data_IF_613328024201
#
_entry.id   IF_613328024201
#
_cell.length_a   1.000
_cell.length_b   1.000
_cell.length_c   1.000
_cell.angle_alpha   90.00
_cell.angle_beta   90.00
_cell.angle_gamma   90.00
#
_symmetry.space_group_name_H-M   'P 1'
#
loop_
_entity.id
_entity.type
_entity.pdbx_description
1 polymer ?
#
# COMPACT_ATOMS: atom_id res chain seq x y z
N UNK A 1 -11.39 1.28 -19.36
CA UNK A 1 -11.64 0.38 -17.83
C UNK A 1 -11.49 1.28 -16.50
N UNK A 2 -12.14 1.77 -15.83
CA UNK A 2 -11.53 2.69 -14.36
C UNK A 2 -11.16 0.98 -13.41
N UNK A 3 -9.64 1.69 -12.79
CA UNK A 3 -9.06 0.83 -12.09
C UNK A 3 -9.65 -0.01 -11.03
N UNK A 4 -10.73 0.48 -10.75
CA UNK A 4 -12.07 -0.04 -9.52
C UNK A 4 -12.47 -1.05 -10.31
N UNK A 5 -12.70 -0.99 -11.27
CA UNK A 5 -13.97 -1.83 -12.62
C UNK A 5 -12.94 -3.38 -12.66
N UNK A 6 -11.37 -3.03 -13.01
CA UNK A 6 -10.10 -3.95 -13.13
C UNK A 6 -10.34 -4.81 -11.58
N UNK A 7 -10.47 -3.99 -10.98
CA UNK A 7 -9.78 -4.95 -9.62
C UNK A 7 -11.08 -5.20 -8.88
N UNK A 8 -12.36 -5.52 -9.05
CA UNK A 8 -13.78 -5.82 -9.03
C UNK A 8 -14.28 -6.96 -9.87
N UNK A 9 -13.41 -6.81 -11.31
CA UNK A 9 -13.62 -8.04 -11.90
C UNK A 9 -12.29 -9.21 -11.73
N UNK A 10 -11.67 -8.49 -11.09
CA UNK A 10 -10.59 -10.05 -10.85
C UNK A 10 -11.73 -10.54 -9.44
N UNK A 11 -11.85 -9.86 -8.30
CA UNK A 11 -12.55 -10.73 -7.58
C UNK A 11 -13.46 -11.53 -8.07
N UNK A 12 -14.44 -11.01 -8.85
CA UNK A 12 -15.69 -11.73 -9.37
C UNK A 12 -14.83 -12.79 -10.30
N UNK A 13 -13.80 -12.99 -10.73
CA UNK A 13 -13.38 -14.36 -11.61
C UNK A 13 -12.31 -15.09 -10.54
N UNK A 14 -12.43 -15.01 -9.16
CA UNK A 14 -11.98 -15.75 -7.88
C UNK A 14 -10.40 -15.64 -7.60
N UNK A 15 -9.69 -14.51 -8.02
CA UNK A 15 -8.79 -13.55 -7.74
C UNK A 15 -8.84 -13.22 -6.63
N UNK A 16 -8.34 -13.71 -5.71
CA UNK A 16 -8.21 -13.49 -4.01
C UNK A 16 -7.18 -13.55 -3.42
N UNK A 17 -6.14 -12.99 -3.67
CA UNK A 17 -4.64 -12.88 -2.80
C UNK A 17 -4.41 -13.63 -1.49
N UNK A 18 -5.21 -13.41 -0.81
CA UNK A 18 -5.50 -14.50 0.70
C UNK A 18 -5.96 -15.52 0.78
N UNK A 19 -6.61 -15.75 -0.19
CA UNK A 19 -6.85 -17.23 -0.83
C UNK A 19 -5.51 -18.29 -1.90
N UNK A 20 -4.59 -17.61 -2.06
CA UNK A 20 -3.30 -18.02 -2.73
C UNK A 20 -2.51 -19.52 -2.25
N UNK A 21 -2.10 -20.26 -3.02
CA UNK A 21 -1.41 -20.95 -2.89
C UNK A 21 -0.25 -20.65 -1.77
N UNK A 22 0.51 -21.11 -0.84
CA UNK A 22 1.92 -21.03 -0.16
C UNK A 22 2.48 -20.75 -1.60
N UNK A 23 3.06 -21.34 -2.32
CA UNK A 23 3.52 -21.40 -3.24
C UNK A 23 3.46 -19.54 -3.75
N UNK A 24 2.44 -19.28 -4.21
CA UNK A 24 2.12 -18.28 -4.78
C UNK A 24 2.48 -17.22 -3.72
N UNK A 25 1.70 -17.12 -2.43
CA UNK A 25 1.74 -16.10 -1.49
C UNK A 25 3.46 -16.08 -1.35
N UNK A 26 4.86 -17.15 -1.37
CA UNK A 26 5.85 -17.13 -1.31
C UNK A 26 6.94 -16.40 -2.91
N UNK A 27 6.38 -16.23 -3.35
CA UNK A 27 6.41 -16.29 -4.86
C UNK A 27 5.94 -14.45 -4.86
N UNK A 28 4.76 -14.21 -4.14
CA UNK A 28 4.79 -12.48 -4.20
C UNK A 28 5.60 -11.63 -2.79
N UNK A 29 5.83 -12.63 -2.57
CA UNK A 29 6.89 -12.03 -1.02
C UNK A 29 8.74 -11.68 -1.57
N UNK A 30 8.65 -11.86 -3.19
CA UNK A 30 9.81 -11.67 -3.68
C UNK A 30 9.91 -10.17 -4.29
N UNK A 31 8.23 -9.25 -4.20
CA UNK A 31 8.00 -8.05 -4.36
C UNK A 31 8.31 -7.03 -2.47
N UNK A 32 7.95 -7.40 -1.83
CA UNK A 32 7.68 -6.89 -0.21
C UNK A 32 7.89 -7.94 0.93
N UNK A 33 7.47 -9.20 0.88
CA UNK A 33 7.82 -10.27 1.77
C UNK A 33 8.32 -9.20 3.29
N UNK A 34 9.09 -10.35 3.98
CA UNK A 34 9.79 -9.73 5.10
C UNK A 34 9.97 -8.74 5.43
N UNK A 35 10.63 -8.54 4.07
CA UNK A 35 12.19 -7.27 4.16
C UNK A 35 10.86 -6.04 4.49
N UNK A 36 10.00 -5.70 3.84
CA UNK A 36 8.71 -4.95 3.76
C UNK A 36 8.12 -4.07 5.04
N UNK A 37 8.08 -6.15 5.56
CA UNK A 37 7.21 -5.78 7.44
C UNK A 37 8.67 -5.50 8.15
N UNK A 38 9.69 -5.93 8.17
CA UNK A 38 10.78 -5.21 9.06
C UNK A 38 10.79 -3.77 8.79
N UNK A 39 10.99 -3.11 7.68
CA UNK A 39 10.94 -1.71 7.65
C UNK A 39 9.63 -1.20 8.18
N UNK A 40 8.42 -1.40 7.71
CA UNK A 40 7.65 -1.06 8.88
C UNK A 40 7.83 -1.08 10.41
N UNK A 41 8.43 -2.33 10.88
CA UNK A 41 8.76 -2.10 12.22
C UNK A 41 7.55 -1.99 13.30
N UNK A 42 6.55 -2.84 12.86
CA UNK A 42 5.22 -2.93 13.59
C UNK A 42 5.35 -3.48 15.35
N UNK A 43 4.43 -2.30 15.85
CA UNK A 43 4.62 -2.24 17.35
C UNK A 43 3.04 -2.16 17.74
N UNK A 44 2.40 -2.52 18.95
CA UNK A 44 0.89 -2.36 19.71
C UNK A 44 0.79 -1.42 19.77
N UNK A 45 1.35 -0.03 20.22
CA UNK A 45 1.58 1.56 20.34
C UNK A 45 1.04 1.87 19.33
N UNK A 46 1.32 1.46 18.03
CA UNK A 46 1.06 2.60 16.43
C UNK A 46 -0.52 2.54 16.17
N UNK A 47 -0.83 3.60 15.18
CA UNK A 47 -1.80 3.39 14.05
C UNK A 47 -1.24 3.23 12.67
N UNK A 48 -1.55 2.31 12.49
CA UNK A 48 -1.29 2.01 10.99
C UNK A 48 -2.46 1.81 9.79
N UNK A 49 -2.06 2.56 8.27
CA UNK A 49 -2.82 2.98 7.33
C UNK A 49 -2.06 2.64 6.15
N UNK A 50 -2.60 1.32 6.00
CA UNK A 50 -2.56 0.84 4.61
C UNK A 50 -3.22 1.54 3.03
N UNK A 51 -2.35 1.74 2.24
CA UNK A 51 -3.14 2.20 0.59
C UNK A 51 -2.91 1.12 -0.49
N UNK A 52 -3.85 1.51 -1.15
CA UNK A 52 -4.15 -0.02 -1.92
C UNK A 52 -4.40 -1.15 -0.93
N UNK A 53 -5.45 -1.75 -0.15
CA UNK A 53 -5.05 -2.53 0.83
C UNK A 53 -5.40 -4.46 0.10
N UNK A 54 -6.40 -3.98 -0.96
CA UNK A 54 -6.76 -5.03 -1.75
C UNK A 54 -7.57 -6.24 -0.90
N UNK A 55 -7.96 -7.32 -0.53
CA UNK A 55 -8.21 -8.53 -0.34
C UNK A 55 -7.98 -8.44 1.32
N UNK A 56 -6.47 -7.90 1.63
CA UNK A 56 -5.81 -7.90 3.09
C UNK A 56 -4.29 -8.66 2.79
N UNK A 57 -3.61 -9.10 2.04
CA UNK A 57 -2.91 -9.72 1.54
C UNK A 57 -1.27 -9.09 2.57
N UNK A 58 -1.11 -8.02 2.74
CA UNK A 58 -0.68 -7.26 3.86
C UNK A 58 -0.87 -7.54 4.92
N UNK A 59 -2.03 -6.97 5.32
CA UNK A 59 -3.17 -6.80 6.68
C UNK A 59 -2.74 -8.47 6.98
N UNK A 60 -2.84 -9.17 6.49
CA UNK A 60 -2.64 -10.76 7.16
C UNK A 60 -1.09 -11.33 7.64
N UNK A 61 -0.12 -10.35 7.18
CA UNK A 61 1.41 -10.07 7.75
C UNK A 61 1.33 -9.67 8.95
N UNK A 62 0.69 -9.14 9.34
CA UNK A 62 0.65 -7.39 10.54
C UNK A 62 -0.16 -7.68 11.38
N UNK A 63 -1.72 -8.18 11.24
CA UNK A 63 -2.76 -9.15 11.94
C UNK A 63 -2.54 -8.49 13.17
N UNK A 64 -3.22 -7.70 14.31
CA UNK A 64 -2.52 -8.35 15.53
C UNK A 64 -0.93 -7.47 16.25
N UNK A 65 -0.53 -6.82 15.30
CA UNK A 65 0.52 -6.22 15.67
C UNK A 65 0.41 -4.54 15.47
N UNK A 66 -0.23 -4.13 15.35
CA UNK A 66 -0.55 -2.63 16.09
C UNK A 66 -1.85 -2.14 16.83
N UNK A 67 -1.70 -0.92 17.25
CA UNK A 67 -2.96 -0.91 18.12
C UNK A 67 -3.98 -0.47 17.04
N UNK A 68 -3.60 0.08 16.04
CA UNK A 68 -5.13 -0.05 15.16
C UNK A 68 -4.94 0.09 13.81
N UNK A 69 -5.89 -0.47 12.78
CA UNK A 69 -5.46 -0.85 10.97
C UNK A 69 -6.05 -0.09 10.68
N UNK A 70 -5.46 0.88 9.26
CA UNK A 70 -7.32 1.05 8.73
C UNK A 70 -6.52 0.57 7.01
N UNK A 71 -7.23 -0.13 6.60
CA UNK A 71 -6.85 -0.11 4.97
C UNK A 71 -7.96 0.89 3.86
N UNK A 72 -7.27 1.06 2.64
CA UNK A 72 -8.29 1.86 2.25
C UNK A 72 -7.75 1.34 0.48
N UNK A 73 -9.04 1.10 -0.04
CA UNK A 73 -9.00 0.70 -1.64
C UNK A 73 -10.33 1.04 -2.48
N UNK A 74 -10.47 1.25 -3.95
CA UNK A 74 -10.98 1.59 -4.68
C UNK A 74 -11.83 0.35 -4.61
N UNK A 75 -11.54 -0.83 -5.15
CA UNK A 75 -12.65 -1.81 -5.32
C UNK A 75 -13.38 -1.71 -4.37
N UNK A 76 -14.39 -2.22 -4.63
CA UNK A 76 -15.14 -2.66 -3.36
C UNK A 76 -15.70 -3.68 -3.21
N UNK A 77 -15.30 -4.43 -4.43
CA UNK A 77 -14.91 -5.99 -3.89
C UNK A 77 -13.88 -6.77 -3.10
N UNK A 78 -13.03 -5.97 -3.47
CA UNK A 78 -11.62 -6.07 -2.36
C UNK A 78 -11.76 -5.96 -0.90
N UNK A 79 -12.45 -4.55 -0.64
CA UNK A 79 -13.09 -4.36 0.84
C UNK A 79 -14.40 -5.07 1.18
N UNK A 80 -14.91 -5.85 0.40
CA UNK A 80 -15.94 -6.86 0.85
C UNK A 80 -14.98 -7.81 1.23
N UNK A 81 -14.39 -8.71 0.59
CA UNK A 81 -13.24 -9.07 0.94
C UNK A 81 -12.53 -9.07 2.05
N UNK A 82 -11.87 -7.96 2.21
CA UNK A 82 -11.08 -7.75 3.27
C UNK A 82 -11.94 -7.90 4.56
N UNK A 83 -12.62 -7.16 4.41
CA UNK A 83 -14.24 -6.81 5.56
C UNK A 83 -14.55 -8.74 6.55
N UNK A 84 -14.80 -9.34 5.21
CA UNK A 84 -14.89 -10.57 5.76
C UNK A 84 -13.58 -11.74 6.09
N UNK A 85 -12.56 -11.31 5.24
CA UNK A 85 -11.54 -11.91 6.06
C UNK A 85 -10.50 -11.86 7.46
N UNK A 86 -11.37 -10.44 7.74
CA UNK A 86 -10.55 -9.77 9.02
C UNK A 86 -11.60 -9.39 9.88
N UNK A 87 -12.73 -10.09 9.63
CA UNK A 87 -14.76 -9.87 10.49
C UNK A 87 -14.18 -10.24 11.72
N UNK A 88 -12.95 -10.84 12.69
CA UNK A 88 -12.79 -11.08 13.95
C UNK A 88 -11.73 -10.26 14.74
N UNK A 89 -11.02 -9.18 13.78
CA UNK A 89 -10.48 -8.20 14.60
C UNK A 89 -10.93 -6.87 14.92
N UNK A 90 -11.28 -6.05 16.15
CA UNK A 90 -12.44 -5.03 16.49
C UNK A 90 -10.97 -4.03 15.96
N UNK A 91 -9.97 -4.21 15.97
CA UNK A 91 -9.04 -3.23 15.80
C UNK A 91 -9.18 -2.96 13.99
N UNK A 92 -9.27 -3.36 13.24
CA UNK A 92 -9.15 -3.82 11.78
C UNK A 92 -10.35 -3.07 11.16
N UNK A 93 -9.93 -1.45 10.41
CA UNK A 93 -11.21 -0.94 9.81
C UNK A 93 -10.42 -0.98 8.09
N UNK A 94 -11.36 -1.31 7.07
CA UNK A 94 -11.79 -0.99 5.75
C UNK A 94 -12.10 -0.11 5.12
N UNK A 95 -12.22 0.60 4.57
CA UNK A 95 -12.62 2.23 3.26
C UNK A 95 -12.75 2.04 2.45
N UNK A 96 -13.85 1.91 1.36
CA UNK A 96 -13.87 1.64 0.10
C UNK A 96 -13.83 3.21 -0.42
N UNK A 97 -12.58 3.89 -1.33
CA UNK A 97 -12.82 4.37 -1.49
C UNK A 97 -11.20 5.55 -1.72
N UNK A 98 -11.40 6.70 -2.54
CA UNK A 98 -10.24 7.20 -3.52
C UNK A 98 -9.19 7.84 -2.44
N UNK A 99 -7.94 6.97 -2.25
CA UNK A 99 -7.08 7.75 -1.20
C UNK A 99 -6.92 9.36 -1.31
N UNK A 100 -6.79 9.98 -2.74
CA UNK A 100 -6.34 10.91 -3.13
C UNK A 100 -7.93 12.16 -2.05
N UNK A 101 -8.85 11.55 -2.18
CA UNK A 101 -10.16 12.35 -1.93
C UNK A 101 -10.44 12.22 -0.80
N UNK A 102 -10.14 11.05 -0.35
CA UNK A 102 -10.73 10.01 1.26
C UNK A 102 -10.40 11.52 2.21
N UNK A 103 -11.21 12.09 2.99
CA UNK A 103 -10.54 13.03 4.53
C UNK A 103 -10.37 12.06 5.67
N UNK A 104 -9.00 11.88 5.72
CA UNK A 104 -9.26 11.15 7.10
C UNK A 104 -9.26 12.66 8.30
N UNK A 105 -9.75 11.81 8.98
CA UNK A 105 -9.73 12.30 10.40
C UNK A 105 -8.82 12.41 11.83
N UNK A 106 -8.06 11.10 11.48
CA UNK A 106 -6.82 10.93 11.98
C UNK A 106 -5.70 10.94 11.74
N UNK A 107 -4.18 11.24 12.31
CA UNK A 107 -2.49 10.96 11.87
C UNK A 107 -2.29 9.52 12.06
N UNK A 108 -1.43 8.53 11.46
CA UNK A 108 -1.15 7.32 11.42
C UNK A 108 0.49 7.37 11.83
N UNK A 109 0.77 6.52 12.70
CA UNK A 109 2.48 6.70 13.04
C UNK A 109 3.08 6.02 11.70
N UNK A 110 2.37 4.94 11.18
CA UNK A 110 3.08 4.13 9.88
C UNK A 110 1.78 3.90 8.67
N UNK A 111 2.05 4.58 7.97
CA UNK A 111 1.50 4.82 6.60
C UNK A 111 2.33 3.30 5.46
N UNK A 112 2.08 3.05 4.94
CA UNK A 112 2.58 1.52 3.56
C UNK A 112 1.25 1.66 2.35
N UNK A 113 2.27 1.03 1.46
CA UNK A 113 1.84 1.06 0.16
C UNK A 113 2.18 -0.01 -0.73
N UNK A 114 2.02 -1.18 -1.26
CA UNK A 114 2.83 -2.17 -1.66
C UNK A 114 1.80 -2.32 -3.63
N UNK A 115 2.73 -2.23 -4.14
CA UNK A 115 2.71 -2.66 -5.83
C UNK A 115 1.09 -1.52 -6.27
N UNK A 116 0.77 -0.27 -5.71
CA UNK A 116 -0.58 0.27 -5.58
C UNK A 116 -0.29 2.00 -6.78
N UNK A 117 1.26 2.17 -6.28
CA UNK A 117 1.87 4.06 -7.02
C UNK A 117 1.38 3.81 -8.26
N UNK A 118 1.92 2.67 -8.76
CA UNK A 118 1.87 2.90 -10.62
C UNK A 118 0.29 2.77 -10.89
N UNK A 119 -0.58 3.22 -10.48
CA UNK A 119 -2.05 3.44 -10.81
C UNK A 119 -2.10 4.92 -10.75
N UNK A 120 -1.62 5.73 -9.35
CA UNK A 120 -1.33 6.86 -9.26
C UNK A 120 -0.42 7.93 -10.02
N UNK A 121 -1.30 8.71 -11.03
CA UNK A 121 -0.69 9.87 -11.81
C UNK A 121 0.18 10.39 -11.38
N UNK A 122 -0.51 11.69 -9.98
CA UNK A 122 -0.12 12.43 -9.50
C UNK A 122 0.74 12.16 -8.29
N UNK A 123 1.98 11.39 -8.35
CA UNK A 123 2.42 11.40 -7.19
C UNK A 123 3.08 11.63 -5.63
N UNK A 124 2.96 13.22 -6.72
CA UNK A 124 3.62 14.35 -5.25
C UNK A 124 2.35 15.24 -5.00
N UNK A 125 1.32 14.71 -5.15
CA UNK A 125 0.12 15.18 -4.25
C UNK A 125 -0.18 13.77 -3.56
N UNK A 126 0.03 12.60 -4.03
CA UNK A 126 -0.11 11.60 -2.73
C UNK A 126 1.16 11.71 -1.62
N UNK A 127 2.12 11.79 -2.24
CA UNK A 127 3.19 12.17 -1.06
C UNK A 127 3.39 13.14 -0.26
N UNK A 128 2.56 13.85 -1.12
CA UNK A 128 2.45 15.57 -0.09
C UNK A 128 0.98 15.07 1.46
N UNK A 129 0.02 14.21 0.70
CA UNK A 129 -0.93 13.99 1.55
C UNK A 129 -0.18 12.94 2.86
N UNK A 130 0.42 12.18 2.01
CA UNK A 130 1.12 10.75 3.39
C UNK A 130 2.17 11.64 4.36
N UNK A 131 2.11 12.77 3.93
CA UNK A 131 3.46 13.44 4.85
C UNK A 131 2.76 14.31 5.44
N UNK A 132 1.47 14.96 5.46
CA UNK A 132 0.57 15.42 6.20
C UNK A 132 -0.26 14.38 7.21
N UNK A 133 -0.23 13.22 6.95
CA UNK A 133 -1.21 12.42 7.90
C UNK A 133 -0.39 11.80 8.67
N UNK A 134 1.29 11.92 8.52
CA UNK A 134 1.93 11.35 9.36
C UNK A 134 2.63 11.99 11.02
N UNK A 135 2.65 11.90 11.83
CA UNK A 135 2.90 12.86 13.13
C UNK A 135 4.42 12.77 12.54
N UNK A 136 4.92 13.69 13.65
CA UNK A 136 6.49 13.88 14.28
C UNK A 136 6.96 12.41 13.83
N UNK A 137 8.01 11.94 13.57
CA UNK A 137 9.27 10.44 13.97
C UNK A 137 7.73 9.85 12.89
N UNK A 138 6.70 9.60 12.30
CA UNK A 138 6.13 8.98 11.45
C UNK A 138 6.95 8.56 10.51
N UNK A 139 6.34 7.64 9.98
CA UNK A 139 6.95 6.70 8.88
C UNK A 139 6.15 6.11 7.19
N UNK A 140 6.85 6.77 6.47
CA UNK A 140 6.15 6.04 5.32
C UNK A 140 6.94 4.75 4.31
N UNK A 141 6.03 3.53 4.32
CA UNK A 141 7.24 2.67 3.71
C UNK A 141 6.05 2.20 2.54
N UNK A 142 7.36 2.36 1.53
CA UNK A 142 6.47 2.42 0.14
C UNK A 142 7.35 1.05 -1.06
N UNK A 143 6.33 0.19 -1.44
CA UNK A 143 7.11 -0.75 -2.42
C UNK A 143 6.59 -0.21 -3.71
N UNK A 144 7.51 -0.56 -4.70
CA UNK A 144 7.45 0.15 -6.05
C UNK A 144 7.74 -0.96 -6.95
N UNK A 145 7.32 -1.33 -7.83
CA UNK A 145 7.55 -2.67 -8.89
C UNK A 145 8.84 -1.94 -9.64
N UNK A 146 9.61 -3.25 -10.19
CA UNK A 146 11.09 -2.40 -11.05
C UNK A 146 10.32 -2.89 -12.38
N UNK A 147 9.22 -3.44 -12.69
CA UNK A 147 8.40 -4.09 -14.29
C UNK A 147 7.75 -2.30 -14.63
N UNK A 148 8.53 -2.21 -15.55
CA UNK A 148 8.36 -0.73 -16.32
C UNK A 148 7.30 -0.64 -17.48
N UNK A 149 6.66 -1.92 -17.69
CA UNK A 149 5.80 -2.36 -18.33
C UNK A 149 4.45 -0.64 -18.34
N UNK A 150 3.94 -0.55 -18.99
CA UNK A 150 2.86 0.87 -18.54
C UNK A 150 1.04 0.41 -18.98
N UNK A 151 1.01 -0.60 -18.70
CA UNK A 151 0.06 -1.76 -18.18
C UNK A 151 0.47 -2.36 -17.67
N UNK A 152 -0.98 -2.90 -17.05
CA UNK A 152 -1.24 -4.44 -16.27
C UNK A 152 -2.61 -5.20 -17.47
N UNK A 153 -1.89 -6.34 -18.01
CA UNK A 153 -2.92 -7.14 -18.43
C UNK A 153 -3.22 -8.36 -17.86
N UNK A 154 -4.35 -8.56 -17.07
CA UNK A 154 -4.95 -10.10 -16.71
C UNK A 154 -5.38 -11.14 -17.56
N UNK A 155 -5.06 -10.95 -18.63
CA UNK A 155 -6.24 -11.89 -19.50
C UNK A 155 -7.92 -11.44 -19.26
N UNK A 156 -8.28 -10.46 -18.46
CA UNK A 156 -9.70 -10.60 -18.47
C UNK A 156 -9.99 -9.29 -18.87
N UNK A 157 -9.00 -8.16 -18.40
CA UNK A 157 -8.75 -6.70 -18.53
C UNK A 157 -7.90 -6.37 -18.87
N UNK A 158 -7.71 -5.13 -19.59
CA UNK A 158 -6.20 -4.25 -19.08
C UNK A 158 -6.71 -2.88 -19.04
N UNK A 159 -5.60 -2.58 -18.06
CA UNK A 159 -5.74 -0.87 -17.96
C UNK A 159 -4.31 0.11 -17.68
N UNK A 160 -3.86 1.01 -18.03
CA UNK A 160 -3.10 1.48 -18.05
C UNK A 160 -2.32 2.18 -16.96
N UNK A 161 -0.81 1.93 -16.88
CA UNK A 161 -0.41 2.35 -15.52
C UNK A 161 0.85 3.42 -15.76
N UNK A 162 0.77 3.84 -14.58
CA UNK A 162 2.02 5.09 -14.36
C UNK A 162 3.33 4.17 -14.29
N UNK A 163 4.53 3.54 -14.43
CA UNK A 163 5.50 2.74 -13.66
C UNK A 163 6.57 3.34 -12.90
N UNK A 164 6.47 3.45 -11.70
CA UNK A 164 7.75 3.69 -10.54
C UNK A 164 9.03 3.55 -11.49
N UNK A 165 9.80 4.82 -10.93
CA UNK A 165 11.36 4.82 -11.42
C UNK A 165 11.49 5.49 -9.87
N UNK A 166 12.55 4.44 -9.62
CA UNK A 166 13.32 4.51 -8.19
C UNK A 166 13.80 5.84 -7.78
N UNK A 167 14.62 6.41 -8.88
CA UNK A 167 15.77 7.95 -8.36
C UNK A 167 14.27 8.97 -9.13
N UNK A 168 13.51 9.16 -9.53
CA UNK A 168 11.96 9.78 -9.60
C UNK A 168 11.27 9.74 -8.53
N UNK A 169 10.98 8.75 -7.83
CA UNK A 169 10.35 8.52 -6.12
C UNK A 169 11.15 8.77 -5.30
N UNK A 170 12.68 8.55 -5.17
CA UNK A 170 13.16 9.55 -4.24
C UNK A 170 13.00 11.35 -4.21
N UNK A 171 13.19 11.62 -5.48
CA UNK A 171 13.21 13.09 -5.49
C UNK A 171 12.05 13.45 -5.28
N UNK A 172 11.10 12.93 -5.56
CA UNK A 172 9.04 13.10 -5.19
C UNK A 172 9.03 12.87 -4.21
N UNK A 173 9.38 12.10 -3.42
CA UNK A 173 9.42 12.03 -1.65
C UNK A 173 9.91 13.13 -1.12
N UNK A 174 11.05 14.04 -1.15
CA UNK A 174 12.28 14.93 -0.38
C UNK A 174 11.00 15.81 -0.91
N UNK A 175 10.69 16.09 -2.03
CA UNK A 175 9.66 17.41 -2.40
C UNK A 175 7.98 17.23 -1.37
N UNK A 176 7.71 16.21 -1.02
CA UNK A 176 6.80 16.16 -0.77
C UNK A 176 7.13 16.15 1.28
N UNK A 177 8.72 16.65 1.63
CA UNK A 177 8.58 16.67 2.91
C UNK A 177 9.61 16.14 3.47
N UNK A 178 9.74 15.30 3.20
CA UNK A 178 10.97 13.89 3.33
C UNK A 178 12.18 14.19 3.27
N UNK A 179 12.69 14.07 4.70
CA UNK A 179 14.31 14.47 4.59
C UNK A 179 15.35 13.18 5.16
N UNK A 180 14.55 12.49 5.31
CA UNK A 180 15.42 11.11 5.68
C UNK A 180 14.88 10.11 5.15
N UNK A 181 15.95 9.62 4.41
CA UNK A 181 14.90 8.41 3.18
C UNK A 181 16.63 7.19 3.34
N UNK A 182 15.81 5.93 3.15
CA UNK A 182 16.49 4.64 2.89
C UNK A 182 15.53 4.20 2.02
N UNK A 183 16.55 3.00 0.79
CA UNK A 183 16.36 2.51 -0.09
C UNK A 183 16.42 0.95 -0.02
N UNK A 184 16.10 -0.23 0.18
CA UNK A 184 15.99 -1.29 0.33
C UNK A 184 15.96 -1.84 -1.08
N UNK A 185 16.08 -3.13 -1.85
CA UNK A 185 16.38 -3.95 -2.61
C UNK A 185 15.72 -5.07 -2.64
N UNK A 186 14.55 -5.56 -3.39
CA UNK A 186 14.26 -7.22 -3.52
C UNK A 186 14.54 -7.99 -5.06
N UNK A 187 13.81 -8.68 -5.05
CA UNK A 187 14.04 -9.41 -6.48
C UNK A 187 13.17 -8.97 -7.49
N UNK A 188 12.02 -8.37 -7.30
CA UNK A 188 11.10 -7.70 -8.00
C UNK A 188 10.71 -6.05 -7.89
N UNK A 189 11.08 -5.48 -6.41
CA UNK A 189 10.86 -4.13 -6.00
C UNK A 189 12.13 -3.69 -5.08
N UNK A 190 11.55 -2.35 -5.35
CA UNK A 190 12.59 -1.06 -4.65
C UNK A 190 11.39 -1.06 -3.20
N UNK A 191 12.03 -0.70 -2.09
CA UNK A 191 11.68 -0.42 -1.00
C UNK A 191 12.02 0.67 -0.14
N UNK A 192 11.43 1.95 -0.14
CA UNK A 192 11.41 2.84 0.31
C UNK A 192 11.12 3.11 1.76
N UNK A 193 11.70 3.55 2.86
CA UNK A 193 11.01 4.03 3.98
C UNK A 193 11.73 5.48 4.09
N UNK A 194 10.48 6.79 4.48
CA UNK A 194 10.28 7.93 4.46
C UNK A 194 10.22 8.40 6.04
N UNK A 195 11.01 8.96 6.71
CA UNK A 195 10.96 9.51 7.74
C UNK A 195 10.34 11.15 8.15
N UNK A 196 9.69 11.54 8.86
CA UNK A 196 8.90 12.54 8.87
C UNK A 196 10.13 13.57 9.89
N UNK A 197 10.59 13.90 10.06
CA UNK A 197 11.40 14.51 10.80
C UNK A 197 11.26 16.30 11.10
N UNK A 198 10.36 16.69 10.26
CA UNK A 198 9.95 17.70 11.00
C UNK A 198 8.09 18.13 10.89
N UNK A 199 7.73 19.47 11.37
CA UNK A 199 6.63 19.71 11.57
C UNK A 199 6.63 21.26 10.43
N UNK A 200 6.39 20.79 9.41
CA UNK A 200 5.86 22.50 8.17
C UNK A 200 5.15 23.67 9.54
#
# INVERSE_FOLDING_TARGET
>A
MKIAEHYDLLIANGNDPMLDSEELKNYMDKWDGNLFVSEMNPDKCLNVLEIGCGTGRMAAKIAGEYKSYTGIDLSSASIKRAEEHFAKYDNMNFICGDFLEYSFRSRFDVIFSTLVFMHIKDKLSAYKKIYGLLPLKGKFVLSIDKNQAPYIDTGYSRIDVYPDNPEKTECLLRGAGFKSLSRRETEFAFIFTALKEFDE
#
